data_IF_187391974552
#
_entry.id   IF_187391974552
#
_cell.length_a   1.000
_cell.length_b   1.000
_cell.length_c   1.000
_cell.angle_alpha   90.00
_cell.angle_beta   90.00
_cell.angle_gamma   90.00
#
_symmetry.space_group_name_H-M   'P 1'
#
loop_
_entity.id
_entity.type
_entity.pdbx_description
1 polymer ?
#
# COMPACT_ATOMS: atom_id res chain seq x y z
N UNK A 1 -4.59 28.58 46.15
CA UNK A 1 -3.74 27.53 46.41
C UNK A 1 -4.59 25.84 46.69
N UNK A 2 -5.23 25.36 45.32
CA UNK A 2 -6.31 24.55 45.75
C UNK A 2 -5.99 23.35 45.90
N UNK A 3 -5.31 22.27 46.73
CA UNK A 3 -5.16 21.00 46.68
C UNK A 3 -6.50 20.10 46.70
N UNK A 4 -6.09 19.63 45.64
CA UNK A 4 -7.55 18.64 45.30
C UNK A 4 -7.15 17.23 45.76
N UNK A 5 -8.11 16.99 46.98
CA UNK A 5 -7.80 15.59 47.67
C UNK A 5 -8.30 14.83 47.00
N UNK A 6 -7.55 13.35 46.46
CA UNK A 6 -7.48 13.04 45.48
C UNK A 6 -8.06 11.44 46.31
N UNK A 7 -9.61 11.38 46.08
CA UNK A 7 -9.85 10.60 46.84
C UNK A 7 -9.50 8.91 47.07
N UNK A 8 -9.67 8.01 48.42
CA UNK A 8 -8.70 7.00 48.66
C UNK A 8 -8.95 5.83 47.96
N UNK A 9 -9.71 5.67 46.80
CA UNK A 9 -10.28 4.65 45.20
C UNK A 9 -9.41 4.32 44.74
N UNK A 10 -8.70 5.42 43.86
CA UNK A 10 -7.55 5.71 43.31
C UNK A 10 -6.31 5.53 43.46
N UNK A 11 -5.76 5.66 45.08
CA UNK A 11 -4.49 5.17 44.91
C UNK A 11 -4.51 3.95 45.16
N UNK A 12 -5.85 2.85 46.07
CA UNK A 12 -5.81 1.39 46.03
C UNK A 12 -6.00 0.51 44.49
N UNK A 13 -6.12 1.52 43.10
CA UNK A 13 -6.21 1.10 41.96
C UNK A 13 -4.19 1.12 41.39
N UNK A 14 -3.68 1.97 41.89
CA UNK A 14 -2.80 2.04 41.67
C UNK A 14 -1.66 1.07 42.26
N UNK A 15 -2.15 1.32 43.69
CA UNK A 15 -1.15 -0.48 44.11
C UNK A 15 -1.69 -1.65 43.69
N UNK A 16 -2.87 -1.93 43.21
CA UNK A 16 -2.54 -3.62 42.59
C UNK A 16 -2.24 -3.25 41.29
N UNK A 17 -2.05 -2.29 40.29
CA UNK A 17 -1.46 -2.20 39.41
C UNK A 17 0.06 -2.71 38.88
N UNK A 18 0.45 -1.89 40.39
CA UNK A 18 2.06 -2.13 40.53
C UNK A 18 2.44 -3.60 40.86
N UNK A 19 1.50 -4.41 41.56
CA UNK A 19 1.36 -5.69 42.22
C UNK A 19 1.56 -6.40 41.05
N UNK A 20 0.76 -6.05 40.11
CA UNK A 20 0.20 -7.06 39.10
C UNK A 20 1.40 -6.85 38.09
N UNK A 21 2.50 -5.82 37.96
CA UNK A 21 3.20 -5.67 36.93
C UNK A 21 4.60 -6.64 37.57
N UNK A 22 4.77 -6.09 39.00
CA UNK A 22 5.57 -7.27 39.83
C UNK A 22 5.37 -8.64 39.68
N UNK A 23 4.37 -8.76 39.51
CA UNK A 23 3.92 -10.32 39.45
C UNK A 23 4.62 -10.90 37.98
N UNK A 24 3.96 -10.07 36.97
CA UNK A 24 4.02 -10.43 35.92
C UNK A 24 5.86 -10.46 35.57
N UNK A 25 6.39 -9.59 35.84
CA UNK A 25 7.63 -9.66 36.06
C UNK A 25 9.00 -10.50 36.24
N UNK A 26 8.38 -10.87 37.61
CA UNK A 26 9.03 -12.27 38.33
C UNK A 26 8.84 -13.80 37.72
N UNK A 27 7.13 -13.56 36.86
CA UNK A 27 6.59 -14.91 36.14
C UNK A 27 8.04 -15.21 34.84
N UNK A 28 8.08 -13.72 33.98
CA UNK A 28 8.62 -13.97 32.77
C UNK A 28 10.62 -14.47 33.25
N UNK A 29 10.66 -13.69 34.43
CA UNK A 29 12.07 -13.91 34.72
C UNK A 29 12.51 -15.84 35.39
N UNK A 30 11.31 -15.78 35.77
CA UNK A 30 11.49 -17.36 36.45
C UNK A 30 11.12 -18.61 34.71
N UNK A 31 10.39 -18.13 33.90
CA UNK A 31 10.38 -18.91 32.62
C UNK A 31 11.33 -19.13 31.72
N UNK A 32 12.68 -17.97 32.65
CA UNK A 32 13.44 -17.70 31.27
C UNK A 32 14.98 -18.63 31.83
N UNK A 33 15.02 -18.46 33.49
CA UNK A 33 16.13 -19.53 33.77
C UNK A 33 15.73 -21.30 33.28
N UNK A 34 14.72 -21.93 33.16
CA UNK A 34 14.70 -23.30 32.76
C UNK A 34 14.85 -23.49 30.86
N UNK A 35 15.75 -22.55 30.30
CA UNK A 35 16.56 -23.53 29.27
C UNK A 35 17.81 -23.09 29.02
N UNK A 36 18.50 -23.15 30.01
CA UNK A 36 20.09 -22.80 29.62
C UNK A 36 20.84 -23.78 30.50
N UNK A 37 20.52 -24.48 30.71
CA UNK A 37 21.35 -25.80 31.28
C UNK A 37 21.34 -27.44 30.84
N UNK A 38 21.55 -26.97 29.43
CA UNK A 38 21.33 -28.51 28.74
C UNK A 38 22.14 -28.43 27.60
N UNK A 39 23.25 -27.93 27.58
CA UNK A 39 24.32 -27.99 26.66
C UNK A 39 25.77 -27.86 26.84
N UNK A 40 25.94 -28.37 28.32
CA UNK A 40 27.81 -28.27 28.04
C UNK A 40 28.20 -29.53 29.35
N UNK A 41 28.52 -30.91 28.63
CA UNK A 41 29.09 -31.79 28.89
C UNK A 41 29.99 -32.86 28.02
N UNK A 42 31.01 -32.52 27.25
CA UNK A 42 31.47 -34.00 26.97
C UNK A 42 32.29 -33.31 25.75
N UNK A 43 33.62 -33.24 25.38
CA UNK A 43 34.69 -33.68 26.24
C UNK A 43 36.00 -33.64 25.90
N UNK A 44 36.69 -32.35 26.32
CA UNK A 44 38.01 -32.56 26.26
C UNK A 44 39.24 -34.11 26.12
N UNK A 45 39.27 -34.81 25.61
CA UNK A 45 40.83 -35.30 25.38
C UNK A 45 41.73 -35.23 24.43
N UNK A 46 42.76 -34.25 24.55
CA UNK A 46 44.05 -34.82 24.40
C UNK A 46 44.32 -35.86 23.74
N UNK A 47 45.41 -36.03 22.48
CA UNK A 47 46.49 -36.96 23.00
C UNK A 47 47.26 -36.87 21.74
N UNK A 48 48.46 -36.16 21.84
CA UNK A 48 49.37 -35.66 21.31
C UNK A 48 50.04 -37.33 20.58
N UNK A 49 51.48 -37.11 20.23
CA UNK A 49 52.74 -37.98 19.57
C UNK A 49 52.18 -39.23 19.16
N UNK A 50 52.42 -39.45 17.80
CA UNK A 50 53.88 -39.95 17.87
C UNK A 50 54.49 -40.60 16.24
N UNK A 51 55.34 -40.24 15.75
CA UNK A 51 56.35 -40.28 14.43
C UNK A 51 56.48 -41.80 14.51
N UNK A 52 56.15 -42.85 12.92
CA UNK A 52 57.71 -43.57 12.93
C UNK A 52 57.28 -44.36 11.69
N UNK A 53 58.60 -43.84 10.66
CA UNK A 53 58.74 -44.52 9.82
C UNK A 53 59.03 -45.97 9.53
N UNK A 54 58.69 -45.91 8.43
CA UNK A 54 59.43 -46.83 7.79
C UNK A 54 58.71 -48.17 6.72
N UNK A 55 59.02 -48.59 5.46
CA UNK A 55 59.81 -49.60 4.77
C UNK A 55 58.38 -50.51 3.92
N UNK A 56 58.38 -50.23 2.59
CA UNK A 56 58.82 -51.02 1.78
C UNK A 56 58.03 -52.16 1.38
N UNK A 57 57.04 -52.68 0.36
CA UNK A 57 57.30 -53.62 -0.18
C UNK A 57 56.19 -53.48 -0.90
N UNK A 58 56.29 -53.66 -2.37
CA UNK A 58 55.83 -53.75 -3.80
C UNK A 58 54.61 -55.33 -3.71
N UNK A 59 53.55 -54.94 -4.54
CA UNK A 59 52.78 -56.24 -5.69
C UNK A 59 51.78 -55.57 -5.98
N UNK A 60 51.73 -54.93 -7.27
CA UNK A 60 51.17 -55.39 -8.25
C UNK A 60 49.81 -56.06 -8.51
N UNK A 61 49.07 -55.37 -8.87
CA UNK A 61 47.87 -55.54 -9.49
C UNK A 61 46.58 -54.70 -9.69
N UNK A 62 46.61 -53.99 -11.08
CA UNK A 62 45.76 -53.53 -12.05
C UNK A 62 44.48 -53.88 -11.81
N UNK A 63 43.55 -52.92 -11.57
CA UNK A 63 42.30 -52.58 -11.56
C UNK A 63 41.87 -51.34 -11.58
N UNK A 64 42.06 -50.37 -12.78
CA UNK A 64 41.31 -49.58 -13.49
C UNK A 64 40.02 -50.25 -13.98
N UNK A 65 38.83 -49.69 -12.97
CA UNK A 65 37.58 -49.72 -13.06
C UNK A 65 37.38 -48.81 -14.20
N UNK A 66 37.99 -48.82 -15.20
CA UNK A 66 37.48 -47.72 -16.55
C UNK A 66 35.58 -47.82 -16.56
N UNK A 67 35.12 -46.80 -15.85
CA UNK A 67 33.65 -46.96 -16.17
C UNK A 67 33.52 -47.08 -17.80
N UNK A 68 33.16 -47.82 -18.24
CA UNK A 68 32.99 -48.06 -19.85
C UNK A 68 32.22 -46.61 -20.00
N UNK A 69 31.84 -45.73 -20.92
CA UNK A 69 31.21 -44.78 -21.04
C UNK A 69 30.92 -45.49 -22.45
N UNK A 70 29.44 -45.93 -22.62
CA UNK A 70 28.89 -46.85 -23.89
C UNK A 70 29.37 -45.88 -24.86
N UNK A 71 30.04 -45.80 -25.73
CA UNK A 71 29.68 -44.82 -27.21
C UNK A 71 29.11 -45.97 -28.07
N UNK A 72 28.23 -45.14 -28.52
CA UNK A 72 27.01 -46.03 -29.27
C UNK A 72 28.13 -45.27 -30.73
N UNK A 73 28.54 -46.50 -31.44
CA UNK A 73 29.32 -46.67 -32.86
C UNK A 73 28.36 -46.74 -34.43
N UNK A 74 27.65 -45.13 -34.82
CA UNK A 74 26.48 -45.26 -36.06
C UNK A 74 27.30 -45.02 -37.57
N UNK A 75 27.06 -45.58 -38.31
CA UNK A 75 27.94 -45.13 -39.46
C UNK A 75 26.60 -43.96 -40.48
N UNK A 76 27.38 -43.13 -41.06
CA UNK A 76 26.47 -42.12 -41.78
C UNK A 76 25.23 -42.96 -42.38
N UNK A 77 25.21 -43.94 -42.82
CA UNK A 77 24.50 -44.54 -43.52
C UNK A 77 23.09 -45.31 -42.81
N UNK A 78 23.86 -45.88 -41.41
CA UNK A 78 22.54 -46.09 -40.56
C UNK A 78 22.13 -45.22 -40.07
N UNK A 79 22.50 -43.69 -39.41
CA UNK A 79 21.81 -42.68 -39.21
C UNK A 79 20.78 -42.37 -40.13
N UNK A 80 21.31 -42.54 -41.55
CA UNK A 80 19.92 -42.03 -42.34
C UNK A 80 18.95 -42.96 -42.24
N UNK A 81 19.28 -44.60 -42.40
CA UNK A 81 17.81 -45.42 -42.35
C UNK A 81 17.02 -45.42 -40.69
N UNK A 82 17.62 -44.89 -40.00
CA UNK A 82 16.78 -44.95 -38.45
C UNK A 82 16.65 -43.34 -38.33
N UNK A 83 16.97 -42.35 -39.20
CA UNK A 83 16.29 -40.98 -39.48
C UNK A 83 17.23 -39.93 -38.20
N UNK A 84 18.22 -40.42 -38.01
CA UNK A 84 18.97 -39.45 -36.96
C UNK A 84 19.87 -38.58 -37.47
N UNK A 85 19.19 -37.10 -37.04
CA UNK A 85 19.99 -35.89 -37.74
C UNK A 85 20.88 -35.42 -36.75
N UNK A 86 22.20 -34.98 -36.82
CA UNK A 86 22.94 -34.19 -37.10
C UNK A 86 22.84 -32.76 -36.43
N UNK A 87 22.50 -31.84 -35.38
CA UNK A 87 21.98 -30.56 -35.78
C UNK A 87 23.38 -29.77 -34.69
N UNK A 88 23.72 -28.57 -35.45
CA UNK A 88 25.10 -28.01 -34.39
C UNK A 88 24.38 -27.47 -33.61
N UNK A 89 24.66 -27.40 -31.93
CA UNK A 89 24.78 -26.89 -30.67
C UNK A 89 25.18 -24.96 -30.79
N UNK A 90 24.39 -24.23 -30.49
CA UNK A 90 24.71 -22.89 -30.48
C UNK A 90 24.72 -22.77 -29.09
N UNK A 91 25.45 -21.64 -29.17
CA UNK A 91 25.30 -20.79 -27.89
C UNK A 91 23.91 -19.82 -27.87
N UNK A 92 23.42 -19.79 -26.67
CA UNK A 92 21.92 -19.30 -26.95
C UNK A 92 21.95 -18.47 -25.38
N UNK A 93 21.31 -17.38 -25.37
CA UNK A 93 21.07 -16.12 -23.94
C UNK A 93 19.49 -16.71 -23.79
N UNK A 94 19.46 -17.59 -22.46
CA UNK A 94 18.61 -17.85 -21.34
C UNK A 94 18.48 -16.48 -20.48
N UNK A 95 17.23 -15.89 -20.83
CA UNK A 95 16.73 -15.44 -19.89
C UNK A 95 16.06 -15.80 -18.68
N UNK A 96 16.63 -15.89 -17.71
CA UNK A 96 15.85 -16.20 -16.57
C UNK A 96 14.47 -15.36 -15.52
N UNK A 97 13.45 -15.88 -16.07
CA UNK A 97 12.48 -15.09 -15.40
C UNK A 97 12.54 -15.71 -14.21
N UNK A 98 12.43 -14.76 -13.15
CA UNK A 98 11.73 -14.60 -11.80
C UNK A 98 10.86 -14.16 -11.63
N UNK A 99 9.35 -15.15 -10.62
CA UNK A 99 8.65 -14.96 -10.16
C UNK A 99 8.54 -14.50 -8.79
N UNK A 100 7.94 -12.73 -8.54
CA UNK A 100 7.93 -12.47 -7.08
C UNK A 100 6.13 -12.08 -7.18
N UNK A 101 5.77 -12.65 -5.64
CA UNK A 101 3.95 -12.41 -4.84
C UNK A 101 4.24 -10.95 -5.27
N UNK A 102 3.32 -9.97 -5.38
CA UNK A 102 2.63 -9.40 -5.55
C UNK A 102 1.26 -8.62 -5.10
N UNK A 103 1.46 -7.37 -4.78
CA UNK A 103 -0.40 -7.23 -4.69
C UNK A 103 -0.72 -6.11 -5.34
N UNK A 104 -1.76 -5.93 -5.85
CA UNK A 104 -2.29 -4.87 -6.55
C UNK A 104 -3.12 -3.59 -5.48
N UNK A 105 -2.89 -2.88 -5.23
CA UNK A 105 -3.20 -1.34 -4.29
C UNK A 105 -3.95 -0.39 -4.93
N UNK A 106 -4.90 0.29 -4.54
CA UNK A 106 -5.45 1.41 -4.74
C UNK A 106 -4.06 2.63 -4.78
N UNK A 107 -4.45 3.70 -5.73
CA UNK A 107 -3.60 4.84 -5.93
C UNK A 107 -4.32 5.96 -5.13
N UNK A 108 -3.38 5.87 -3.88
CA UNK A 108 -3.43 6.27 -3.11
C UNK A 108 -3.34 8.16 -3.15
N UNK A 109 -3.05 8.84 -4.33
CA UNK A 109 -3.26 9.78 -5.20
C UNK A 109 -4.22 9.98 -5.86
N UNK A 110 -5.52 9.07 -6.12
CA UNK A 110 -6.71 8.96 -6.47
C UNK A 110 -7.50 8.36 -5.50
N UNK A 111 -7.81 8.40 -4.34
CA UNK A 111 -8.53 8.24 -3.06
C UNK A 111 -8.90 9.62 -2.41
N UNK A 112 -9.79 9.26 -2.39
CA UNK A 112 -10.37 10.74 -0.89
C UNK A 112 -11.22 10.05 0.17
N UNK A 113 -10.44 10.49 1.09
CA UNK A 113 -11.30 10.57 2.20
C UNK A 113 -12.39 11.76 2.62
N UNK A 114 -13.31 11.30 2.36
CA UNK A 114 -14.64 12.35 3.03
C UNK A 114 -14.94 12.59 4.65
N UNK A 115 -14.54 13.16 5.25
CA UNK A 115 -14.68 13.60 6.53
C UNK A 115 -15.55 14.76 7.09
N UNK A 116 -16.49 14.77 7.78
CA UNK A 116 -17.13 15.86 8.50
C UNK A 116 -16.64 16.82 8.84
N UNK A 117 -16.44 18.58 7.83
CA UNK A 117 -16.49 19.19 8.61
C UNK A 117 -17.15 19.84 9.28
N UNK A 118 -17.95 19.41 10.12
CA UNK A 118 -18.78 19.58 11.17
C UNK A 118 -19.30 18.87 12.13
N UNK A 119 -19.70 18.73 13.71
CA UNK A 119 -20.24 18.16 14.10
C UNK A 119 -21.81 17.88 14.39
N UNK A 120 -22.55 16.83 13.87
CA UNK A 120 -23.95 17.17 13.76
C UNK A 120 -24.32 15.93 14.16
N UNK A 121 -25.51 15.39 13.22
CA UNK A 121 -26.43 13.93 13.49
C UNK A 121 -26.75 14.20 11.98
N UNK A 122 -26.35 12.87 11.66
CA UNK A 122 -26.67 11.85 10.40
C UNK A 122 -28.33 12.04 10.29
N UNK A 123 -29.00 12.57 9.39
CA UNK A 123 -30.24 12.46 8.55
C UNK A 123 -30.25 11.67 8.12
N UNK A 124 -29.53 11.06 6.62
CA UNK A 124 -29.66 10.98 5.91
C UNK A 124 -28.56 9.72 5.04
N UNK A 125 -28.43 8.81 4.25
CA UNK A 125 -27.36 8.62 3.32
C UNK A 125 -27.89 8.01 2.66
N UNK A 126 -27.51 8.63 1.30
CA UNK A 126 -27.53 8.37 -0.13
C UNK A 126 -26.97 7.02 -0.89
N UNK A 127 -25.72 6.69 -0.40
CA UNK A 127 -24.67 5.84 -1.09
C UNK A 127 -24.48 4.85 -0.54
N UNK A 128 -24.46 3.66 -0.75
CA UNK A 128 -23.68 2.28 -0.48
C UNK A 128 -22.71 2.33 -0.94
N UNK A 129 -21.73 0.89 -0.14
CA UNK A 129 -20.34 0.30 -0.45
C UNK A 129 -20.70 -0.19 -1.48
N UNK A 130 -19.36 -0.08 -2.59
CA UNK A 130 -19.77 -0.64 -3.47
C UNK A 130 -20.33 0.27 -4.52
N UNK A 131 -20.95 1.53 -4.27
CA UNK A 131 -21.34 2.08 -5.60
C UNK A 131 -20.82 3.12 -6.40
N UNK A 132 -21.02 3.57 -7.71
CA UNK A 132 -20.35 3.88 -8.44
C UNK A 132 -21.00 5.66 -7.72
N UNK A 133 -19.59 6.64 -7.90
CA UNK A 133 -20.58 8.06 -7.11
C UNK A 133 -19.87 8.92 -8.19
N UNK A 134 -20.30 10.21 -8.68
CA UNK A 134 -20.14 11.36 -9.44
C UNK A 134 -19.15 12.33 -8.68
N UNK A 135 -17.94 12.88 -8.97
CA UNK A 135 -17.67 14.13 -8.48
C UNK A 135 -19.12 15.09 -7.69
N UNK A 136 -19.02 15.94 -6.86
CA UNK A 136 -20.38 16.94 -6.78
C UNK A 136 -21.85 16.00 -6.34
N UNK A 137 -21.70 14.83 -6.20
CA UNK A 137 -22.95 14.03 -5.92
C UNK A 137 -23.02 13.89 -4.66
N UNK A 138 -24.49 13.98 -3.82
CA UNK A 138 -24.24 13.95 -2.36
C UNK A 138 -24.68 12.69 -1.98
N UNK A 139 -23.97 12.51 -0.96
CA UNK A 139 -23.33 11.17 -0.12
C UNK A 139 -24.40 11.26 1.27
N UNK A 140 -24.21 11.87 1.91
CA UNK A 140 -25.50 12.04 2.94
C UNK A 140 -26.01 13.72 3.57
N UNK A 141 -26.71 13.74 4.22
CA UNK A 141 -27.02 14.76 4.66
C UNK A 141 -26.79 14.86 6.63
N UNK A 142 -26.13 15.69 6.59
CA UNK A 142 -26.31 16.09 8.17
C UNK A 142 -27.15 17.35 8.99
N UNK A 143 -27.64 17.08 10.09
CA UNK A 143 -28.03 18.34 11.19
C UNK A 143 -27.44 19.15 11.31
N UNK A 144 -26.43 19.97 11.43
CA UNK A 144 -25.97 20.99 11.66
C UNK A 144 -26.26 21.76 12.99
N UNK A 145 -26.12 21.55 14.06
CA UNK A 145 -26.41 22.39 15.05
C UNK A 145 -26.05 24.13 14.68
N UNK A 146 -24.80 23.84 14.89
CA UNK A 146 -24.10 25.27 14.22
C UNK A 146 -24.56 26.10 13.40
N UNK A 147 -24.89 25.12 12.35
CA UNK A 147 -25.25 25.85 10.99
C UNK A 147 -26.52 26.89 11.50
N UNK A 148 -27.29 26.30 12.03
CA UNK A 148 -29.13 26.86 12.81
C UNK A 148 -28.38 28.24 13.40
N UNK A 149 -27.48 28.10 14.25
CA UNK A 149 -26.77 29.42 14.89
C UNK A 149 -26.26 30.33 14.29
N UNK A 150 -25.81 29.97 12.98
CA UNK A 150 -25.19 30.78 12.40
C UNK A 150 -26.35 31.57 11.46
N UNK A 151 -27.23 30.51 11.20
CA UNK A 151 -28.09 31.30 10.05
C UNK A 151 -29.29 32.48 10.92
N UNK A 152 -29.18 32.30 11.98
CA UNK A 152 -30.20 32.97 13.45
C UNK A 152 -29.79 33.89 13.13
N UNK A 153 -28.12 34.11 13.54
CA UNK A 153 -27.07 35.50 13.52
C UNK A 153 -27.21 36.01 12.62
N UNK A 154 -27.30 35.70 10.79
CA UNK A 154 -27.71 36.46 10.25
C UNK A 154 -28.89 36.73 10.17
N UNK A 155 -29.52 36.44 10.69
CA UNK A 155 -31.31 36.89 10.41
C UNK A 155 -30.83 38.27 11.20
N UNK A 156 -30.99 37.91 12.41
CA UNK A 156 -30.44 39.10 13.48
C UNK A 156 -29.73 39.95 13.05
N UNK A 157 -28.51 40.16 12.41
CA UNK A 157 -28.32 40.71 11.55
C UNK A 157 -28.47 42.34 10.56
N UNK A 158 -29.09 41.00 10.03
CA UNK A 158 -30.07 41.92 8.62
C UNK A 158 -31.54 42.33 9.20
N UNK A 159 -32.22 42.17 10.29
CA UNK A 159 -32.76 43.02 10.95
C UNK A 159 -32.18 44.18 11.51
N UNK A 160 -31.10 44.32 12.14
CA UNK A 160 -30.52 45.10 13.09
C UNK A 160 -30.16 46.05 11.95
N UNK A 161 -29.60 45.87 10.87
CA UNK A 161 -29.03 46.47 9.29
C UNK A 161 -30.52 47.12 8.40
N UNK A 162 -31.91 46.64 8.62
CA UNK A 162 -32.68 47.63 8.20
C UNK A 162 -33.30 48.65 9.02
N UNK A 163 -32.83 48.49 10.76
CA UNK A 163 -33.54 49.03 11.67
C UNK A 163 -32.32 50.68 11.27
N UNK A 164 -31.05 50.32 11.31
CA UNK A 164 -29.99 51.06 11.25
C UNK A 164 -30.28 51.88 10.27
N UNK A 165 -30.65 51.10 8.73
CA UNK A 165 -30.86 51.98 7.58
C UNK A 165 -31.83 53.21 7.36
N UNK A 166 -33.44 52.63 8.35
CA UNK A 166 -34.15 53.67 8.50
C UNK A 166 -33.89 54.51 9.44
N UNK A 167 -33.20 54.32 10.96
CA UNK A 167 -33.36 55.28 11.07
C UNK A 167 -31.97 56.46 10.15
N UNK A 168 -31.18 56.54 9.79
CA UNK A 168 -30.27 56.61 9.18
C UNK A 168 -30.97 57.47 7.74
N UNK A 169 -31.84 56.87 7.28
CA UNK A 169 -32.47 57.75 6.47
C UNK A 169 -33.46 58.88 6.88
N UNK A 170 -34.43 58.91 7.93
CA UNK A 170 -35.00 59.77 8.56
C UNK A 170 -33.93 60.59 9.07
N UNK A 171 -33.12 60.74 9.87
CA UNK A 171 -31.68 61.45 10.51
C UNK A 171 -31.31 62.18 9.28
N UNK A 172 -31.27 61.69 8.25
CA UNK A 172 -30.60 62.04 6.33
C UNK A 172 -31.27 63.36 6.33
N UNK A 173 -32.68 62.73 6.17
CA UNK A 173 -34.13 63.67 5.58
C UNK A 173 -34.30 65.16 6.87
N UNK A 174 -34.26 64.51 8.15
CA UNK A 174 -34.28 65.60 8.97
C UNK A 174 -33.02 66.60 9.04
N UNK A 175 -32.31 66.11 9.06
CA UNK A 175 -30.80 67.18 8.67
C UNK A 175 -31.00 67.86 7.42
N UNK A 176 -30.87 67.38 6.56
CA UNK A 176 -31.28 67.87 5.20
C UNK A 176 -32.62 69.58 4.92
N UNK A 177 -33.32 69.10 5.77
CA UNK A 177 -34.44 70.16 6.40
C UNK A 177 -33.87 71.03 7.32
N UNK A 178 -32.79 71.11 8.14
CA UNK A 178 -31.94 71.92 9.16
C UNK A 178 -32.80 71.59 10.14
N UNK A 179 -33.64 70.49 10.19
CA UNK A 179 -34.48 69.97 11.81
C UNK A 179 -33.36 69.07 12.92
N UNK A 180 -32.74 68.58 12.09
CA UNK A 180 -31.87 67.96 12.99
C UNK A 180 -30.42 68.08 12.98
N UNK A 181 -29.26 68.11 13.91
CA UNK A 181 -28.12 68.48 14.38
C UNK A 181 -27.61 67.22 13.40
N UNK A 182 -26.18 67.87 12.75
CA UNK A 182 -25.04 67.07 11.97
C UNK A 182 -24.84 65.87 13.13
N UNK A 183 -24.55 65.97 13.98
CA UNK A 183 -24.05 65.26 14.93
C UNK A 183 -24.81 63.72 15.22
N UNK A 184 -26.40 63.92 14.99
CA UNK A 184 -27.19 63.07 15.13
C UNK A 184 -27.20 62.10 13.90
N UNK A 185 -26.93 62.61 12.91
CA UNK A 185 -27.15 62.31 11.57
C UNK A 185 -25.70 61.12 11.60
N UNK A 186 -24.49 62.04 11.94
CA UNK A 186 -23.07 61.11 11.98
C UNK A 186 -23.90 60.21 12.60
N UNK A 187 -24.48 59.81 13.85
CA UNK A 187 -24.45 58.85 15.01
C UNK A 187 -25.13 58.16 13.85
N UNK A 188 -26.38 58.26 13.16
CA UNK A 188 -27.50 57.52 12.58
C UNK A 188 -26.30 56.92 11.21
N UNK A 189 -25.52 57.73 10.67
CA UNK A 189 -24.61 57.48 9.48
C UNK A 189 -23.91 55.88 10.56
N UNK A 190 -23.26 56.09 11.33
CA UNK A 190 -22.15 55.23 11.74
C UNK A 190 -22.71 53.74 12.21
N UNK A 191 -23.89 53.95 12.65
CA UNK A 191 -24.59 52.69 13.47
C UNK A 191 -25.10 51.91 12.22
N UNK A 192 -25.54 52.48 10.60
CA UNK A 192 -25.79 52.16 9.60
C UNK A 192 -24.57 51.42 9.04
N UNK A 193 -23.28 52.02 9.23
CA UNK A 193 -22.04 51.54 8.62
C UNK A 193 -21.88 49.96 9.64
N UNK A 194 -21.65 50.31 10.93
CA UNK A 194 -21.38 49.22 11.61
C UNK A 194 -22.55 47.67 11.34
N UNK A 195 -23.74 47.96 11.33
CA UNK A 195 -24.86 47.40 10.94
C UNK A 195 -24.46 46.59 9.72
N UNK A 196 -23.80 47.06 8.96
CA UNK A 196 -23.56 46.41 6.80
C UNK A 196 -22.02 45.47 7.51
N UNK A 197 -21.38 46.70 8.14
CA UNK A 197 -20.29 45.49 8.53
C UNK A 197 -20.76 44.09 9.42
N UNK A 198 -21.76 44.37 10.28
CA UNK A 198 -22.07 42.79 11.36
C UNK A 198 -22.88 42.08 10.33
N UNK A 199 -23.74 42.46 9.29
CA UNK A 199 -24.28 41.59 8.01
C UNK A 199 -23.10 40.73 7.35
N UNK A 200 -21.98 41.81 6.86
CA UNK A 200 -20.96 40.84 6.13
C UNK A 200 -20.03 39.86 6.76
N UNK A 201 -20.29 40.68 8.29
CA UNK A 201 -19.17 39.09 8.98
C UNK A 201 -20.06 38.01 9.16
N UNK A 202 -21.40 38.28 9.52
CA UNK A 202 -22.24 36.79 9.70
C UNK A 202 -22.55 36.20 8.15
N UNK A 203 -22.25 36.73 7.15
CA UNK A 203 -22.31 36.24 5.44
C UNK A 203 -21.03 35.40 5.85
N UNK A 204 -19.85 35.54 5.67
CA UNK A 204 -18.57 35.21 5.77
C UNK A 204 -19.02 34.03 6.74
N UNK A 205 -18.83 33.86 7.69
CA UNK A 205 -19.09 32.82 8.70
C UNK A 205 -19.88 31.89 8.37
N UNK A 206 -21.29 32.17 7.58
CA UNK A 206 -22.01 30.87 6.89
C UNK A 206 -21.47 30.57 5.92
N UNK A 207 -20.54 31.47 4.95
CA UNK A 207 -19.54 30.94 3.76
C UNK A 207 -18.84 30.18 3.93
N UNK A 208 -18.27 30.03 5.22
CA UNK A 208 -17.03 29.25 5.81
C UNK A 208 -17.93 27.39 5.79
N UNK A 209 -19.02 27.70 5.88
CA UNK A 209 -19.82 25.89 6.18
C UNK A 209 -19.81 25.60 5.31
N UNK A 210 -18.99 26.53 3.94
CA UNK A 210 -19.36 25.55 2.75
C UNK A 210 -21.02 25.63 1.90
N UNK A 211 -22.16 26.45 2.48
CA UNK A 211 -23.29 26.73 2.16
C UNK A 211 -23.59 27.07 0.91
N UNK A 212 -23.65 26.30 -0.04
CA UNK A 212 -24.66 26.36 -1.02
C UNK A 212 -25.99 26.15 0.44
N UNK A 213 -26.06 27.05 0.83
CA UNK A 213 -27.35 27.15 1.97
C UNK A 213 -28.36 26.38 1.94
N UNK A 214 -28.69 25.43 1.31
CA UNK A 214 -30.46 24.51 1.75
C UNK A 214 -30.69 25.16 2.76
N UNK A 215 -31.78 25.84 3.03
CA UNK A 215 -32.18 25.85 4.36
C UNK A 215 -32.40 25.25 5.66
N UNK A 216 -32.25 25.36 6.50
CA UNK A 216 -32.60 24.69 7.65
C UNK A 216 -31.83 23.76 8.39
N UNK A 217 -30.27 24.11 8.89
CA UNK A 217 -28.97 23.55 9.24
C UNK A 217 -28.84 22.23 8.51
N UNK A 218 -29.30 21.87 7.75
CA UNK A 218 -29.09 20.74 6.96
C UNK A 218 -27.41 21.03 6.15
N UNK A 219 -26.39 20.35 6.20
CA UNK A 219 -25.16 20.18 5.57
C UNK A 219 -25.45 18.67 4.53
N UNK A 220 -25.08 19.49 3.30
CA UNK A 220 -24.89 18.05 2.73
C UNK A 220 -23.35 17.58 2.13
N UNK A 221 -23.15 16.19 2.86
CA UNK A 221 -22.30 15.83 2.69
C UNK A 221 -22.24 15.41 1.00
N UNK A 222 -20.79 16.01 -0.30
CA UNK A 222 -20.76 15.27 -1.39
C UNK A 222 -19.29 15.24 -1.81
N UNK A 223 -19.66 14.27 -2.78
CA UNK A 223 -17.82 13.32 -3.38
C UNK A 223 -17.34 14.54 -3.85
N UNK A 224 -15.75 14.19 -3.21
CA UNK A 224 -14.77 15.67 -3.79
C UNK A 224 -13.82 15.25 -5.07
N UNK A 225 -14.14 13.80 -5.40
CA UNK A 225 -14.38 12.63 -6.68
C UNK A 225 -15.04 12.09 -7.46
N UNK A 226 -14.88 11.35 -8.79
CA UNK A 226 -15.85 10.46 -9.24
C UNK A 226 -15.25 9.39 -8.78
N UNK A 227 -15.69 8.14 -8.17
CA UNK A 227 -15.04 6.37 -7.64
C UNK A 227 -16.02 6.05 -7.36
N UNK A 228 -15.62 4.49 -6.67
CA UNK A 228 -16.32 4.13 -5.85
C UNK A 228 -16.15 4.48 -4.17
N UNK A 229 -17.48 3.97 -3.88
CA UNK A 229 -17.08 4.03 -2.45
C UNK A 229 -16.91 2.81 -1.82
N UNK A 230 -15.52 2.84 -1.10
CA UNK A 230 -14.46 1.53 -0.99
C UNK A 230 -14.70 1.22 0.67
N UNK A 231 -14.86 2.75 1.60
CA UNK A 231 -15.46 2.34 3.20
C UNK A 231 -16.51 3.41 3.47
N UNK A 232 -17.09 2.99 4.54
CA UNK A 232 -18.51 3.59 4.80
C UNK A 232 -18.52 3.47 5.99
N UNK A 233 -18.21 3.95 6.53
CA UNK A 233 -18.58 4.59 8.24
C UNK A 233 -19.10 5.55 8.94
N UNK A 234 -20.79 5.56 8.61
CA UNK A 234 -22.00 6.19 8.44
C UNK A 234 -23.16 5.60 8.66
N UNK A 235 -23.82 5.98 9.75
CA UNK A 235 -24.90 4.96 9.99
C UNK A 235 -26.39 6.09 10.20
N UNK A 236 -26.95 6.18 9.83
CA UNK A 236 -28.54 7.22 10.28
C UNK A 236 -28.67 7.40 11.46
N UNK A 237 -28.75 8.42 11.93
CA UNK A 237 -29.01 8.85 13.36
C UNK A 237 -27.97 9.24 14.34
N UNK A 238 -26.85 8.95 13.88
CA UNK A 238 -25.46 8.78 14.27
C UNK A 238 -24.84 10.29 14.84
N UNK A 239 -24.28 10.21 16.01
CA UNK A 239 -23.74 11.60 15.92
C UNK A 239 -22.46 11.64 15.29
N UNK A 240 -21.83 12.42 14.24
CA UNK A 240 -20.18 12.89 14.20
C UNK A 240 -19.94 13.87 14.61
N UNK A 241 -18.31 13.92 15.01
CA UNK A 241 -17.97 14.34 15.04
C UNK A 241 -17.12 15.66 14.13
N UNK A 242 -16.53 16.70 14.04
CA UNK A 242 -15.27 16.79 13.38
C UNK A 242 -14.07 16.28 13.06
N UNK A 243 -13.83 16.08 11.72
CA UNK A 243 -12.70 15.69 10.85
C UNK A 243 -12.94 13.95 11.35
N UNK A 244 -14.23 13.70 11.66
CA UNK A 244 -14.85 12.16 11.81
C UNK A 244 -14.66 11.93 10.22
N UNK A 245 -13.70 10.50 9.60
CA UNK A 245 -13.67 10.01 8.18
C UNK A 245 -15.01 9.17 7.79
N UNK A 246 -15.90 9.46 7.33
CA UNK A 246 -17.60 9.05 7.13
C UNK A 246 -17.32 8.57 5.75
N UNK A 247 -16.45 8.63 4.80
CA UNK A 247 -16.63 7.78 3.18
C UNK A 247 -15.26 7.31 2.75
N UNK A 248 -14.80 6.43 2.16
CA UNK A 248 -13.18 6.46 1.17
C UNK A 248 -13.95 6.54 -0.21
N UNK A 249 -13.41 7.24 -1.11
CA UNK A 249 -13.78 7.12 -2.69
C UNK A 249 -12.51 6.76 -3.18
N UNK A 250 -12.46 5.75 -3.99
CA UNK A 250 -11.11 5.12 -5.12
C UNK A 250 -11.79 5.15 -6.17
N UNK A 251 -11.08 5.54 -7.14
CA UNK A 251 -10.80 5.70 -8.55
C UNK A 251 -10.05 4.48 -8.57
N UNK A 252 -10.40 3.70 -9.17
CA UNK A 252 -10.33 2.32 -9.81
C UNK A 252 -9.26 2.16 -11.36
N UNK A 253 -9.84 3.31 -11.72
CA UNK A 253 -9.05 3.16 -13.20
C UNK A 253 -7.42 3.05 -13.61
N UNK A 254 -7.38 3.21 -12.11
CA UNK A 254 -5.17 3.25 -11.94
C UNK A 254 -4.97 2.79 -11.01
N UNK A 255 -4.59 1.67 -10.80
CA UNK A 255 -3.85 0.69 -9.31
C UNK A 255 -2.52 0.72 -9.39
N UNK A 256 -1.96 0.29 -8.43
CA UNK A 256 -0.45 0.20 -8.07
C UNK A 256 -0.32 -1.27 -8.38
N UNK A 257 1.14 -1.44 -8.24
CA UNK A 257 1.07 -3.20 -8.30
C UNK A 257 2.37 -2.79 -6.77
N UNK A 258 2.34 -3.21 -6.28
CA UNK A 258 3.06 -3.82 -4.84
C UNK A 258 4.06 -4.78 -4.28
N UNK A 259 5.47 -4.41 -4.83
CA UNK A 259 5.83 -6.22 -4.56
C UNK A 259 7.12 -5.66 -3.89
N UNK A 260 7.82 -7.02 -3.38
CA UNK A 260 8.90 -7.02 -2.64
C UNK A 260 9.88 -7.66 -3.35
N UNK A 261 11.13 -6.67 -3.31
CA UNK A 261 12.53 -7.60 -4.04
C UNK A 261 13.57 -8.36 -2.95
N UNK A 262 13.91 -8.92 -2.61
CA UNK A 262 15.17 -9.34 -1.70
C UNK A 262 16.29 -8.91 -1.92
N UNK A 263 16.96 -8.28 -0.96
CA UNK A 263 18.69 -7.89 -1.74
C UNK A 263 19.41 -9.18 -2.07
N UNK A 264 19.20 -10.51 -2.01
CA UNK A 264 20.19 -11.12 -2.46
C UNK A 264 19.82 -11.83 -3.94
N UNK A 265 18.52 -11.15 -4.46
CA UNK A 265 18.05 -11.30 -6.16
C UNK A 265 18.77 -10.36 -6.58
N UNK A 266 19.99 -11.15 -7.60
CA UNK A 266 20.02 -10.56 -8.67
C UNK A 266 19.92 -10.01 -9.65
N UNK A 267 18.70 -9.04 -9.81
CA UNK A 267 17.33 -8.10 -10.37
C UNK A 267 18.09 -6.62 -10.49
N UNK A 268 18.11 -6.05 -11.47
CA UNK A 268 18.05 -4.92 -11.53
C UNK A 268 16.81 -4.42 -11.75
N UNK A 269 15.94 -3.60 -11.26
CA UNK A 269 14.78 -2.58 -11.70
C UNK A 269 14.86 -1.40 -11.48
N UNK A 270 14.73 -0.78 -12.20
CA UNK A 270 14.99 0.97 -13.13
C UNK A 270 13.48 1.26 -12.93
N UNK A 271 13.77 2.96 -12.55
CA UNK A 271 12.48 3.49 -12.51
C UNK A 271 12.14 3.39 -14.15
N UNK A 272 11.02 3.49 -13.97
CA UNK A 272 10.23 4.24 -15.78
C UNK A 272 10.56 2.20 -16.52
N UNK A 273 10.92 1.01 -15.71
CA UNK A 273 11.09 -0.07 -16.68
C UNK A 273 9.57 -0.94 -16.67
N UNK A 274 9.11 -1.22 -17.85
CA UNK A 274 7.80 -2.50 -17.96
C UNK A 274 7.94 -3.45 -17.65
N UNK A 275 7.32 -3.84 -16.61
CA UNK A 275 7.00 -5.30 -15.81
C UNK A 275 6.15 -5.82 -16.68
N UNK A 276 6.14 -7.12 -16.38
CA UNK A 276 4.74 -7.98 -16.71
C UNK A 276 4.18 -8.79 -14.99
N UNK A 277 3.03 -8.54 -15.23
CA UNK A 277 2.14 -9.73 -14.27
C UNK A 277 1.27 -10.59 -14.25
N UNK A 278 1.14 -11.56 -13.56
CA UNK A 278 0.21 -12.38 -14.06
C UNK A 278 -1.16 -12.82 -12.78
N UNK A 279 -2.06 -12.86 -13.10
CA UNK A 279 -3.35 -12.80 -12.37
C UNK A 279 -3.16 -14.29 -12.00
N UNK A 280 -3.24 -14.85 -10.39
CA UNK A 280 -3.60 -16.27 -10.12
C UNK A 280 -4.75 -16.25 -10.32
N UNK A 281 -5.87 -15.36 -10.38
CA UNK A 281 -7.46 -15.97 -10.77
C UNK A 281 -7.45 -16.78 -12.23
N UNK A 282 -7.24 -15.41 -12.68
CA UNK A 282 -7.26 -15.82 -14.07
C UNK A 282 -6.18 -16.40 -15.33
N UNK A 283 -4.80 -15.98 -14.72
CA UNK A 283 -3.79 -16.37 -15.55
C UNK A 283 -3.45 -15.68 -16.49
N UNK A 284 -4.39 -14.50 -16.77
CA UNK A 284 -4.06 -13.30 -17.56
C UNK A 284 -2.94 -12.77 -17.47
N UNK A 285 -1.98 -12.20 -18.34
CA UNK A 285 -0.71 -11.35 -18.54
C UNK A 285 -1.15 -10.21 -18.65
N UNK A 286 -0.93 -9.28 -17.44
CA UNK A 286 -1.01 -7.28 -17.92
C UNK A 286 0.83 -6.98 -17.68
N UNK A 287 0.45 -5.47 -17.72
CA UNK A 287 1.80 -5.16 -17.88
C UNK A 287 1.97 -3.67 -16.62
N UNK A 288 2.59 -3.35 -16.12
CA UNK A 288 2.48 -2.22 -15.29
C UNK A 288 3.94 -2.15 -15.70
N UNK A 289 4.06 -0.42 -15.32
CA UNK A 289 5.59 0.50 -15.38
C UNK A 289 6.10 0.93 -13.76
N UNK A 290 7.50 0.59 -13.55
CA UNK A 290 7.96 0.92 -12.45
C UNK A 290 7.88 2.10 -12.18
N UNK A 291 7.18 2.74 -11.15
CA UNK A 291 7.03 4.29 -10.69
C UNK A 291 8.13 4.73 -9.90
N UNK A 292 8.57 3.74 -8.79
CA UNK A 292 9.21 4.27 -7.57
C UNK A 292 9.36 3.08 -6.64
N UNK A 293 10.99 3.09 -6.45
CA UNK A 293 11.63 2.27 -5.80
C UNK A 293 12.17 3.30 -4.27
N UNK A 294 11.45 2.12 -3.06
CA UNK A 294 12.08 2.92 -1.70
C UNK A 294 13.51 3.27 -1.77
N UNK A 295 13.76 4.55 -1.54
CA UNK A 295 15.40 4.86 -0.91
C UNK A 295 16.09 4.12 -0.05
N UNK A 296 15.46 3.20 0.54
CA UNK A 296 15.43 2.94 2.12
C UNK A 296 14.94 0.82 2.09
N UNK A 297 15.74 0.39 2.18
CA UNK A 297 15.57 -1.08 2.57
C UNK A 297 14.66 -1.06 3.61
N UNK A 298 13.72 -1.87 3.73
CA UNK A 298 12.81 -2.16 5.78
C UNK A 298 14.44 -2.64 6.02
N UNK A 299 14.34 -2.04 7.18
CA UNK A 299 15.52 -2.11 8.15
C UNK A 299 15.47 -3.37 8.91
N UNK A 300 14.39 -4.22 9.04
CA UNK A 300 14.34 -5.15 9.61
C UNK A 300 14.33 -6.58 8.44
N UNK A 301 13.99 -6.66 7.11
CA UNK A 301 13.72 -7.43 6.63
C UNK A 301 14.74 -7.44 5.50
N UNK A 302 15.45 -6.32 5.30
CA UNK A 302 16.39 -5.66 4.43
C UNK A 302 16.01 -5.71 2.67
N UNK A 303 14.89 -5.41 2.68
CA UNK A 303 13.96 -5.42 1.44
C UNK A 303 13.68 -4.49 0.61
N UNK A 304 13.71 -4.47 -0.41
CA UNK A 304 13.14 -2.93 -1.42
C UNK A 304 11.81 -3.08 -1.93
N UNK A 305 10.73 -2.71 -1.10
CA UNK A 305 9.32 -2.28 -1.91
C UNK A 305 9.55 -1.61 -3.23
N UNK A 306 9.08 -1.94 -4.39
CA UNK A 306 8.84 -1.67 -5.52
C UNK A 306 7.58 -1.31 -5.54
N UNK A 307 6.84 0.13 -6.62
CA UNK A 307 5.88 0.12 -6.80
C UNK A 307 5.81 0.15 -8.49
N UNK A 308 4.70 0.14 -8.46
CA UNK A 308 4.56 0.01 -10.43
C UNK A 308 3.49 0.67 -10.78
N UNK A 309 3.37 1.46 -11.36
CA UNK A 309 1.54 1.72 -11.97
C UNK A 309 0.88 0.58 -13.13
N UNK A 310 0.08 -0.29 -12.68
CA UNK A 310 -1.09 -0.70 -13.71
C UNK A 310 -1.21 0.09 -15.28
N UNK A 311 -1.05 -0.27 -16.42
CA UNK A 311 -1.04 -0.11 -17.60
C UNK A 311 -2.61 -0.61 -18.08
N UNK A 312 -3.15 -1.44 -17.58
CA UNK A 312 -4.25 -1.86 -18.04
C UNK A 312 -5.52 -1.70 -17.42
N UNK A 313 -6.67 -1.38 -17.91
CA UNK A 313 -7.78 -1.48 -17.42
C UNK A 313 -8.95 -2.33 -17.20
N UNK A 314 -8.51 -3.03 -16.72
CA UNK A 314 -9.34 -4.57 -16.54
C UNK A 314 -10.14 -4.45 -15.50
N UNK A 315 -11.32 -5.19 -16.06
CA UNK A 315 -12.39 -5.38 -15.01
C UNK A 315 -12.22 -6.07 -13.77
N UNK A 316 -11.40 -6.97 -14.16
CA UNK A 316 -10.65 -8.27 -13.45
C UNK A 316 -9.97 -7.69 -12.30
N UNK A 317 -9.41 -7.01 -12.56
CA UNK A 317 -7.70 -6.18 -11.38
C UNK A 317 -8.73 -5.11 -10.39
N UNK A 318 -8.32 -5.91 -9.23
CA UNK A 318 -9.36 -5.18 -7.58
C UNK A 318 -8.02 -4.99 -7.26
N UNK A 319 -8.27 -3.88 -6.14
CA UNK A 319 -7.62 -4.14 -5.13
C UNK A 319 -7.70 -5.02 -4.01
N UNK A 320 -6.33 -5.11 -3.30
CA UNK A 320 -6.09 -6.44 -2.39
C UNK A 320 -6.00 -7.61 -3.11
N UNK A 321 -5.69 -7.84 -4.61
CA UNK A 321 -6.03 -8.84 -5.32
C UNK A 321 -4.21 -9.55 -4.98
N UNK A 322 -3.89 -10.70 -5.02
CA UNK A 322 -2.11 -11.86 -5.15
C UNK A 322 -2.28 -11.18 -6.15
N UNK A 323 -1.38 -10.87 -6.98
CA UNK A 323 -0.86 -11.32 -8.42
C UNK A 323 0.87 -11.72 -8.41
N UNK A 324 1.46 -12.03 -9.40
CA UNK A 324 2.80 -12.61 -10.02
C UNK A 324 3.35 -11.50 -10.76
N UNK A 325 4.85 -11.19 -10.38
CA UNK A 325 5.41 -10.51 -11.36
C UNK A 325 6.71 -11.39 -11.66
N UNK A 326 6.46 -10.98 -13.05
CA UNK A 326 8.07 -11.23 -13.95
C UNK A 326 9.03 -10.70 -14.08
N UNK A 327 9.88 -10.97 -13.63
CA UNK A 327 11.23 -10.41 -13.55
C UNK A 327 12.32 -10.67 -14.15
N UNK A 328 13.18 -10.59 -15.19
CA UNK A 328 14.31 -10.86 -15.74
C UNK A 328 15.70 -10.76 -14.90
N UNK A 329 16.24 -11.69 -14.45
CA UNK A 329 17.23 -11.88 -13.88
C UNK A 329 18.29 -11.09 -14.84
N UNK A 330 19.02 -10.07 -13.98
CA UNK A 330 19.80 -9.04 -14.58
C UNK A 330 21.04 -9.79 -15.88
N UNK A 331 21.67 -11.42 -15.22
CA UNK A 331 22.71 -11.92 -16.14
C UNK A 331 22.19 -12.90 -16.95
N UNK A 332 22.42 -12.62 -18.19
CA UNK A 332 22.51 -13.42 -19.42
C UNK A 332 23.29 -14.43 -19.52
N UNK A 333 23.03 -15.60 -18.90
CA UNK A 333 24.33 -16.64 -19.50
C UNK A 333 23.62 -17.35 -20.33
N UNK A 334 25.32 -17.78 -21.12
CA UNK A 334 25.17 -18.03 -22.22
C UNK A 334 25.47 -19.86 -22.43
N UNK A 335 24.49 -20.26 -22.62
CA UNK A 335 23.92 -21.28 -22.50
C UNK A 335 24.25 -22.27 -23.56
N UNK A 336 24.59 -23.61 -23.56
CA UNK A 336 24.50 -24.23 -25.04
C UNK A 336 22.98 -24.00 -25.34
N UNK A 337 22.20 -24.66 -26.17
CA UNK A 337 20.63 -24.84 -26.46
C UNK A 337 20.85 -25.89 -27.42
N UNK A 338 19.72 -27.10 -27.03
CA UNK A 338 19.57 -27.98 -27.87
C UNK A 338 18.08 -28.27 -28.10
N UNK A 339 17.99 -28.90 -29.18
CA UNK A 339 16.58 -29.27 -29.67
C UNK A 339 16.06 -29.87 -28.76
N UNK A 340 14.57 -29.62 -28.44
CA UNK A 340 13.64 -30.77 -27.36
C UNK A 340 13.91 -32.30 -27.55
N UNK A 341 13.71 -32.35 -29.43
CA UNK A 341 13.93 -33.36 -29.83
C UNK A 341 15.28 -34.34 -30.02
N UNK A 342 16.04 -33.61 -29.58
CA UNK A 342 17.81 -33.96 -29.29
C UNK A 342 18.02 -34.79 -27.92
N UNK A 343 16.72 -34.28 -26.91
CA UNK A 343 16.71 -34.84 -25.15
C UNK A 343 16.19 -36.37 -25.20
N UNK A 344 16.81 -37.33 -25.16
CA UNK A 344 16.56 -38.60 -24.75
C UNK A 344 16.37 -39.54 -23.42
N UNK A 345 15.51 -40.10 -22.95
CA UNK A 345 15.47 -40.26 -21.67
C UNK A 345 15.98 -41.99 -21.36
N UNK A 346 16.85 -41.98 -20.79
CA UNK A 346 17.87 -43.09 -20.89
C UNK A 346 18.19 -43.65 -19.31
N UNK A 347 17.85 -44.91 -19.24
CA UNK A 347 17.74 -45.18 -17.37
C UNK A 347 17.12 -44.22 -16.40
N UNK A 348 16.38 -42.97 -17.02
CA UNK A 348 15.00 -42.67 -15.91
C UNK A 348 16.18 -41.13 -15.72
N UNK A 349 17.04 -40.91 -16.61
CA UNK A 349 17.91 -39.84 -17.07
C UNK A 349 17.89 -39.36 -18.60
N UNK A 350 18.07 -37.50 -18.32
CA UNK A 350 17.66 -37.44 -20.17
C UNK A 350 19.13 -37.10 -20.08
N UNK A 351 19.53 -37.33 -20.95
CA UNK A 351 20.73 -37.46 -22.01
C UNK A 351 20.70 -37.14 -23.25
N UNK A 352 21.82 -36.33 -24.04
CA UNK A 352 22.00 -35.81 -25.08
C UNK A 352 23.14 -36.34 -25.89
N UNK A 353 23.16 -37.10 -27.00
CA UNK A 353 24.12 -37.65 -27.56
C UNK A 353 25.40 -36.46 -28.58
N UNK A 354 26.87 -36.42 -28.20
CA UNK A 354 27.24 -35.55 -28.87
C UNK A 354 28.16 -36.72 -29.85
N UNK A 355 27.72 -36.34 -30.93
CA UNK A 355 29.10 -36.76 -32.10
C UNK A 355 30.41 -35.87 -32.11
N UNK A 356 31.39 -36.90 -31.50
CA UNK A 356 32.83 -36.61 -31.92
C UNK A 356 33.45 -37.00 -33.04
N UNK A 357 33.85 -35.99 -33.64
CA UNK A 357 34.46 -35.70 -34.56
C UNK A 357 35.55 -36.19 -35.28
N UNK A 358 36.64 -36.53 -34.18
CA UNK A 358 37.83 -37.01 -34.57
C UNK A 358 38.01 -38.79 -34.08
N UNK A 359 36.93 -39.28 -33.81
CA UNK A 359 37.18 -40.45 -33.43
C UNK A 359 36.52 -41.20 -34.29
N UNK A 360 37.26 -42.03 -35.47
CA UNK A 360 36.28 -42.65 -36.67
C UNK A 360 35.24 -43.55 -36.34
N UNK A 361 34.66 -43.37 -35.53
CA UNK A 361 33.14 -44.42 -35.38
C UNK A 361 33.02 -43.64 -33.80
N UNK A 362 32.13 -43.39 -33.51
CA UNK A 362 31.95 -43.07 -31.82
C UNK A 362 30.67 -41.84 -31.69
N UNK A 363 29.27 -41.91 -30.76
CA UNK A 363 28.91 -40.97 -29.99
C UNK A 363 28.80 -41.11 -28.48
N UNK A 364 29.25 -40.38 -28.09
CA UNK A 364 28.91 -40.19 -26.39
C UNK A 364 27.87 -39.41 -25.69
#
# INVERSE_FOLDING_TARGET
MNIKQKTPSQWLWIVVIAVLTILLAVGLLWNNKSKTAESAAQGEQEHAHQESEKAESAHDENGEEHEAEESLSLTAEQMQQHGVKLEQVALGEVNQVQTFPAKLVVNTDRQAHVSSSFAGRVESVYVELGQQVKRGQALANLLVPDLVDQQANLQIAQTNLELAKQDYERERSLWSQGISAKQDYQRAYNAYRQAQIQVQAARSRLSAFGAASGSSGRYTLTAPISGVISNKDIVIGENVQLADQLFTIDQLDQLWLEFVLPTMANINVQPNQQIRFKSLQTGNIFNAQVQSLTTEADAQTGRLQIRAKVLSNATELRPNLMVNVELQAGSKSSVIRVSSEAIQQVDGKDVVFVAQPNQKKGFD
#
